data_IF_603256853178
#
_entry.id   IF_603256853178
#
_cell.length_a   1.000
_cell.length_b   1.000
_cell.length_c   1.000
_cell.angle_alpha   90.00
_cell.angle_beta   90.00
_cell.angle_gamma   90.00
#
_symmetry.space_group_name_H-M   'P 1'
#
loop_
_entity.id
_entity.type
_entity.pdbx_description
1 polymer ?
#
# COMPACT_ATOMS: atom_id res chain seq x y z
N UNK A 1 -8.76 -8.93 -16.06
CA UNK A 1 -9.19 -7.91 -14.65
C UNK A 1 -9.34 -9.06 -13.40
N UNK A 2 -8.83 -8.57 -12.78
CA UNK A 2 -8.98 -9.23 -11.24
C UNK A 2 -7.55 -9.89 -10.67
N UNK A 3 -6.90 -10.23 -11.32
CA UNK A 3 -5.57 -10.60 -10.87
C UNK A 3 -4.47 -9.78 -9.68
N UNK A 4 -4.03 -10.57 -8.76
CA UNK A 4 -3.09 -9.71 -7.73
C UNK A 4 -2.07 -8.77 -8.19
N UNK A 5 -1.68 -8.24 -7.47
CA UNK A 5 -1.16 -7.05 -8.04
C UNK A 5 -0.29 -6.23 -7.10
N UNK A 6 1.04 -5.41 -7.31
CA UNK A 6 1.48 -4.52 -6.16
C UNK A 6 1.60 -3.03 -6.42
N UNK A 7 1.35 -2.28 -5.59
CA UNK A 7 1.39 -0.88 -5.96
C UNK A 7 2.68 -0.37 -5.80
N UNK A 8 3.37 0.30 -6.87
CA UNK A 8 5.00 1.14 -6.37
C UNK A 8 4.31 2.58 -6.23
N UNK A 9 4.80 3.07 -5.22
CA UNK A 9 5.16 4.71 -5.35
C UNK A 9 6.47 5.25 -4.80
N UNK A 10 6.90 6.33 -5.73
CA UNK A 10 7.75 6.69 -5.58
C UNK A 10 8.06 8.10 -4.18
N UNK A 11 6.16 8.86 -3.86
CA UNK A 11 5.96 9.67 -3.19
C UNK A 11 5.53 8.58 -2.00
N UNK A 12 5.87 8.94 -0.84
CA UNK A 12 5.29 8.50 0.65
C UNK A 12 4.63 9.15 0.54
N UNK A 13 2.80 8.81 0.93
CA UNK A 13 1.40 10.02 1.34
C UNK A 13 2.14 10.23 2.82
N UNK A 14 2.82 11.49 2.63
CA UNK A 14 3.36 12.30 3.87
C UNK A 14 2.28 12.92 4.46
N UNK A 15 2.17 13.77 5.41
CA UNK A 15 1.33 14.47 6.09
C UNK A 15 1.47 16.04 5.71
N UNK A 16 2.71 15.95 5.05
CA UNK A 16 2.93 17.65 4.79
C UNK A 16 2.26 17.77 3.48
N UNK A 17 1.58 17.01 2.61
CA UNK A 17 0.77 17.17 1.58
C UNK A 17 -0.24 17.26 1.92
N UNK A 18 -0.52 18.58 2.77
CA UNK A 18 -2.04 19.67 3.04
C UNK A 18 -2.62 19.64 1.91
N UNK A 19 -3.34 18.54 1.96
CA UNK A 19 -4.47 18.53 1.12
C UNK A 19 -5.37 17.58 1.99
N UNK A 20 -5.93 19.24 2.66
CA UNK A 20 -7.15 19.22 3.89
C UNK A 20 -8.31 18.50 2.89
N UNK A 21 -8.42 17.33 3.13
CA UNK A 21 -9.49 16.73 2.19
C UNK A 21 -10.99 16.89 3.34
N UNK A 22 -11.69 17.54 2.46
CA UNK A 22 -12.80 17.89 3.30
C UNK A 22 -13.22 16.39 3.37
N UNK A 23 -14.35 17.39 5.12
CA UNK A 23 -15.25 16.23 5.66
C UNK A 23 -15.96 15.07 4.51
N UNK A 24 -16.39 15.69 3.39
CA UNK A 24 -17.33 15.17 2.08
C UNK A 24 -16.20 14.06 1.54
N UNK A 25 -15.09 14.44 1.31
CA UNK A 25 -13.99 13.95 0.59
C UNK A 25 -13.58 12.62 1.47
N UNK A 26 -13.87 12.61 2.87
CA UNK A 26 -13.09 11.30 4.04
C UNK A 26 -14.13 10.51 3.86
N UNK A 27 -15.50 10.93 3.67
CA UNK A 27 -16.62 10.61 4.02
C UNK A 27 -17.11 9.34 3.30
N UNK A 28 -16.37 9.89 1.43
CA UNK A 28 -16.72 9.28 0.24
C UNK A 28 -15.14 8.06 0.16
N UNK A 29 -14.43 8.90 0.57
CA UNK A 29 -13.44 7.63 0.57
C UNK A 29 -14.08 6.25 1.67
N UNK A 30 -14.00 6.14 3.02
CA UNK A 30 -14.58 5.92 3.92
C UNK A 30 -15.82 4.92 3.12
N UNK A 31 -16.85 5.43 2.70
CA UNK A 31 -18.23 4.33 2.02
C UNK A 31 -17.25 3.54 1.00
N UNK A 32 -16.29 4.07 -0.48
CA UNK A 32 -16.07 2.94 -1.17
C UNK A 32 -14.91 2.22 -0.21
N UNK A 33 -14.21 2.44 0.32
CA UNK A 33 -13.57 1.56 1.08
C UNK A 33 -14.33 0.47 1.54
N UNK A 34 -15.77 1.04 2.25
CA UNK A 34 -16.79 -0.16 2.90
C UNK A 34 -17.09 -1.14 2.00
N UNK A 35 -17.56 -0.41 0.54
CA UNK A 35 -17.67 -1.41 -0.37
C UNK A 35 -16.30 -2.53 -0.80
N UNK A 36 -15.31 -1.74 -1.14
CA UNK A 36 -14.27 -2.22 -1.93
C UNK A 36 -13.17 -3.38 -1.41
N UNK A 37 -12.95 -3.10 0.33
CA UNK A 37 -12.25 -3.64 1.25
C UNK A 37 -12.09 -4.89 1.10
N UNK A 38 -13.14 -5.93 0.80
CA UNK A 38 -12.84 -7.65 0.19
C UNK A 38 -11.97 -7.62 -0.85
N UNK A 39 -12.11 -7.03 -1.98
CA UNK A 39 -11.44 -7.16 -3.30
C UNK A 39 -10.66 -6.59 -2.95
N UNK A 40 -10.13 -5.38 -2.43
CA UNK A 40 -8.82 -4.63 -2.28
C UNK A 40 -7.20 -5.79 -1.15
N UNK A 41 -8.06 -5.95 -0.40
CA UNK A 41 -7.27 -7.34 0.05
C UNK A 41 -7.49 -8.59 -0.29
N UNK A 42 -7.53 -8.65 -1.44
CA UNK A 42 -7.95 -9.94 -2.21
C UNK A 42 -6.80 -9.86 -3.52
N UNK A 43 -6.90 -8.67 -3.63
CA UNK A 43 -6.17 -8.16 -5.12
C UNK A 43 -4.72 -7.77 -4.96
N UNK A 44 -4.56 -6.68 -3.67
CA UNK A 44 -3.21 -6.02 -3.64
C UNK A 44 -2.58 -6.65 -2.54
N UNK A 45 -1.82 -7.15 -2.90
CA UNK A 45 -0.49 -7.85 -2.12
C UNK A 45 0.78 -7.08 -1.43
N UNK A 46 0.59 -5.61 -1.90
CA UNK A 46 0.85 -4.63 -0.80
C UNK A 46 0.93 -3.46 -1.66
N UNK A 47 1.16 -2.46 -0.95
CA UNK A 47 1.73 -1.23 -1.30
C UNK A 47 3.47 -1.07 -0.78
N UNK A 48 4.32 -0.66 -1.15
CA UNK A 48 5.47 -0.78 -1.54
C UNK A 48 5.90 1.09 -2.37
N UNK A 49 6.11 1.60 -0.93
CA UNK A 49 6.52 3.07 -0.74
C UNK A 49 8.63 2.98 -1.20
N UNK A 50 9.17 3.39 -1.90
CA UNK A 50 10.59 3.91 -1.96
C UNK A 50 10.50 5.68 -1.54
N UNK A 51 11.73 5.40 -0.30
CA UNK A 51 12.14 6.35 0.20
C UNK A 51 13.55 6.17 0.54
N UNK A 52 14.35 6.77 -0.09
CA UNK A 52 16.06 6.64 0.82
C UNK A 52 15.93 7.48 1.59
N UNK A 53 15.08 8.30 2.34
CA UNK A 53 16.00 8.69 3.42
C UNK A 53 15.23 8.13 4.77
N UNK A 54 16.74 7.64 5.65
CA UNK A 54 16.08 6.76 6.66
C UNK A 54 15.29 7.37 7.80
N UNK A 55 15.68 8.75 8.11
CA UNK A 55 14.63 9.04 8.92
C UNK A 55 13.33 9.28 8.49
N UNK A 56 12.37 9.57 7.27
CA UNK A 56 11.11 9.14 6.80
C UNK A 56 10.76 7.71 7.01
N UNK A 57 11.81 6.80 6.41
CA UNK A 57 11.29 5.31 6.90
C UNK A 57 10.66 4.97 8.37
N UNK A 58 12.11 5.83 9.36
CA UNK A 58 11.05 5.31 10.24
C UNK A 58 9.64 5.80 10.73
N UNK A 59 9.67 7.39 10.15
CA UNK A 59 8.48 7.70 10.91
C UNK A 59 6.77 6.92 10.07
N UNK A 60 7.60 5.86 8.93
CA UNK A 60 6.36 5.03 7.96
C UNK A 60 6.56 3.87 8.81
N UNK A 61 7.00 3.57 10.01
CA UNK A 61 6.75 2.14 10.45
C UNK A 61 6.13 2.34 11.01
N UNK A 62 5.68 3.63 12.00
CA UNK A 62 4.60 3.42 12.96
C UNK A 62 3.16 3.92 11.98
N UNK A 63 3.31 4.32 10.89
CA UNK A 63 2.28 4.85 10.03
C UNK A 63 1.59 3.35 9.18
N UNK A 64 2.46 2.73 9.16
CA UNK A 64 2.13 0.99 8.16
C UNK A 64 1.01 0.37 9.19
N UNK A 65 1.21 -0.01 10.24
CA UNK A 65 0.02 -0.59 11.23
C UNK A 65 -1.35 -0.17 10.99
N UNK A 66 -1.24 1.45 11.24
CA UNK A 66 -2.74 2.48 10.67
C UNK A 66 -3.19 2.07 9.38
N UNK A 67 -2.32 2.24 8.35
CA UNK A 67 -2.43 1.98 7.23
C UNK A 67 -3.10 0.61 6.67
N UNK A 68 -2.62 -0.64 7.16
CA UNK A 68 -2.76 -2.36 6.87
C UNK A 68 -4.24 -2.52 7.12
N UNK A 69 -4.64 -1.42 8.85
CA UNK A 69 -6.12 -1.55 9.31
C UNK A 69 -6.76 -1.24 8.40
N UNK A 70 -6.39 -0.05 8.30
CA UNK A 70 -7.62 0.99 7.21
C UNK A 70 -7.81 0.49 5.86
N UNK A 71 -6.57 0.34 5.17
CA UNK A 71 -6.83 -0.27 3.60
C UNK A 71 -6.83 -1.99 3.67
N UNK A 72 -6.61 -2.11 4.39
CA UNK A 72 -6.54 -4.36 4.46
C UNK A 72 -5.52 -5.11 3.73
N UNK A 73 -4.63 -4.03 3.04
CA UNK A 73 -3.34 -4.90 2.77
C UNK A 73 -2.05 -4.01 3.20
N UNK A 74 -0.91 -4.79 3.06
CA UNK A 74 0.49 -4.34 3.94
C UNK A 74 1.05 -3.08 2.88
N UNK A 75 1.63 -1.89 4.08
CA UNK A 75 2.34 -0.96 3.79
C UNK A 75 3.85 -1.57 3.44
N UNK A 76 4.81 -1.57 2.64
CA UNK A 76 6.44 -2.26 2.94
C UNK A 76 6.89 -0.74 2.00
N UNK A 77 8.25 -0.54 2.70
CA UNK A 77 9.18 0.83 2.14
C UNK A 77 10.56 -0.02 2.04
N UNK A 78 10.72 0.81 0.37
CA UNK A 78 12.19 -0.14 0.12
C UNK A 78 13.10 1.31 -0.35
N UNK A 79 14.30 0.95 -0.02
CA UNK A 79 15.21 2.47 -0.09
C UNK A 79 15.51 2.85 -1.57
N UNK A 80 15.34 1.82 -2.53
CA UNK A 80 15.40 1.97 -3.93
C UNK A 80 14.28 1.58 -4.93
N UNK A 81 14.37 1.81 -5.99
CA UNK A 81 13.57 1.68 -7.02
C UNK A 81 13.48 -0.39 -6.91
N UNK A 82 14.90 -0.74 -7.62
CA UNK A 82 15.65 -1.97 -7.61
C UNK A 82 14.91 -2.83 -6.12
N UNK A 83 15.63 -2.48 -4.69
CA UNK A 83 14.62 -3.32 -4.01
C UNK A 83 13.36 -3.59 -4.28
N UNK A 84 12.81 -2.51 -4.57
CA UNK A 84 10.99 -2.52 -4.56
C UNK A 84 10.60 -3.24 -6.01
N UNK A 85 10.77 -3.21 -6.89
CA UNK A 85 10.82 -4.13 -7.75
C UNK A 85 11.26 -5.77 -7.22
N UNK A 86 12.46 -6.23 -6.60
CA UNK A 86 12.94 -7.11 -5.79
C UNK A 86 11.63 -7.85 -5.10
N UNK A 87 11.26 -7.11 -4.35
CA UNK A 87 9.88 -7.34 -3.34
C UNK A 87 8.31 -7.99 -4.28
N UNK A 88 8.54 -6.52 -4.92
CA UNK A 88 7.29 -6.85 -6.15
C UNK A 88 6.84 -8.44 -6.68
N UNK A 89 7.96 -8.73 -7.37
CA UNK A 89 8.87 -9.67 -8.03
C UNK A 89 8.67 -11.24 -7.22
N UNK A 90 8.84 -11.10 -5.92
CA UNK A 90 8.68 -12.38 -4.55
C UNK A 90 7.25 -12.31 -4.73
N UNK A 91 6.60 -10.88 -3.99
CA UNK A 91 5.39 -10.91 -3.59
C UNK A 91 4.43 -11.74 -4.99
N UNK A 92 4.22 -11.27 -6.29
CA UNK A 92 3.64 -11.67 -7.36
C UNK A 92 3.76 -12.83 -7.16
N UNK A 93 4.99 -13.63 -7.29
CA UNK A 93 5.59 -15.11 -7.28
C UNK A 93 4.53 -16.13 -6.40
N UNK A 94 4.55 -15.62 -5.38
CA UNK A 94 4.35 -16.31 -4.33
C UNK A 94 2.50 -16.41 -3.92
N UNK A 95 2.04 -14.66 -4.81
CA UNK A 95 0.74 -15.14 -4.85
C UNK A 95 0.04 -15.72 -5.57
N UNK A 96 0.74 -16.05 -6.46
CA UNK A 96 0.47 -17.17 -7.96
C UNK A 96 0.17 -18.52 -7.56
N UNK A 97 1.63 -19.00 -6.58
CA UNK A 97 1.49 -20.29 -5.63
C UNK A 97 0.40 -20.59 -4.89
N UNK A 98 -0.10 -19.52 -4.22
CA UNK A 98 -1.34 -19.58 -3.21
C UNK A 98 -2.71 -19.68 -4.06
N UNK A 99 -2.47 -19.30 -5.52
CA UNK A 99 -3.93 -19.24 -6.08
C UNK A 99 -4.30 -20.51 -6.79
N UNK A 100 -2.96 -21.51 -6.98
CA UNK A 100 -2.97 -22.95 -7.56
C UNK A 100 -3.22 -24.46 -6.50
N UNK A 101 -3.36 -23.89 -5.53
CA UNK A 101 -3.22 -25.26 -4.22
C UNK A 101 -4.85 -25.27 -4.21
#
# INVERSE_FOLDING_TARGET
RGAPFVILSDNAPTEDEDHDHSQEERKRTALWMKKHKAELRTLVLAMIVIEPNAAKRLAFKTFGAVFSKFWGFPLRIAVTREEAMDVAENLLSEGVGSATS
#
